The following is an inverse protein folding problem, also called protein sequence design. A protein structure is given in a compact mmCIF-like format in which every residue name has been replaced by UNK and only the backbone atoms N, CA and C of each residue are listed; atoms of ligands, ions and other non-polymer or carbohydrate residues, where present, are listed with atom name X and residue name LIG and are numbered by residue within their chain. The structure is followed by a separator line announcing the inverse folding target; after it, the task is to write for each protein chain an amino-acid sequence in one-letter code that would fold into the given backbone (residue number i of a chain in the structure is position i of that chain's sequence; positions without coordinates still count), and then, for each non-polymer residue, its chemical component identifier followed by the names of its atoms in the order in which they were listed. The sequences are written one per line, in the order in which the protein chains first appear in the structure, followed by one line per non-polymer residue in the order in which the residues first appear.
data_IF_973225645263
#
_entry.id   IF_973225645263
#
_cell.length_a   1.000
_cell.length_b   1.000
_cell.length_c   1.000
_cell.angle_alpha   90.00
_cell.angle_beta   90.00
_cell.angle_gamma   90.00
#
_symmetry.space_group_name_H-M   'P 1'
#
loop_
_entity.id
_entity.type
_entity.pdbx_description
1 polymer ?
#
# COMPACT_ATOMS: atom_id res chain seq x y z
N UNK A 1 -8.77 -1.38 -21.41
CA UNK A 1 -8.37 -0.40 -20.66
C UNK A 1 -8.00 0.13 -21.55
N UNK A 2 -8.47 1.77 -21.66
CA UNK A 2 -8.24 3.05 -22.73
C UNK A 2 -6.71 3.21 -23.09
N UNK A 3 -5.71 2.77 -22.41
CA UNK A 3 -4.11 3.19 -22.70
C UNK A 3 -3.38 1.88 -22.89
N UNK A 4 -2.47 2.01 -23.50
CA UNK A 4 -1.40 0.72 -23.71
C UNK A 4 -0.67 0.55 -22.73
N UNK A 5 -0.16 -0.65 -22.53
CA UNK A 5 0.21 -1.42 -21.25
C UNK A 5 1.67 -0.32 -20.86
N UNK A 6 2.22 -0.33 -22.08
CA UNK A 6 3.53 0.46 -22.00
C UNK A 6 3.55 1.70 -21.84
N UNK A 7 2.86 2.51 -21.82
CA UNK A 7 2.19 3.86 -21.47
C UNK A 7 2.34 4.12 -19.35
N UNK A 8 1.28 2.92 -18.99
CA UNK A 8 1.24 3.16 -17.75
C UNK A 8 2.68 2.41 -17.32
N UNK A 9 3.47 1.33 -17.84
CA UNK A 9 5.04 1.04 -17.41
C UNK A 9 5.53 2.60 -17.63
N UNK A 10 5.48 3.06 -18.17
CA UNK A 10 6.57 4.89 -18.34
C UNK A 10 6.28 5.50 -17.35
N UNK A 11 4.65 5.28 -16.97
CA UNK A 11 4.81 6.28 -15.70
C UNK A 11 4.90 6.27 -14.35
N UNK A 12 4.78 4.61 -14.26
CA UNK A 12 5.18 3.64 -13.07
C UNK A 12 6.31 3.66 -12.71
N UNK A 13 7.26 3.51 -14.03
CA UNK A 13 9.36 3.82 -13.62
C UNK A 13 9.61 5.05 -13.29
N UNK A 14 9.17 5.84 -13.84
CA UNK A 14 9.50 7.35 -13.32
C UNK A 14 8.97 7.81 -11.99
N UNK A 15 7.86 7.24 -11.71
CA UNK A 15 7.15 7.37 -10.26
C UNK A 15 8.28 6.71 -9.07
N UNK A 16 8.36 5.48 -9.69
CA UNK A 16 9.47 4.96 -8.93
C UNK A 16 10.92 5.42 -8.41
N UNK A 17 11.08 5.98 -9.71
CA UNK A 17 12.57 6.78 -9.56
C UNK A 17 12.58 8.16 -9.22
N UNK A 18 11.63 8.58 -8.83
CA UNK A 18 11.18 9.98 -8.03
C UNK A 18 11.40 11.21 -9.43
N UNK A 19 10.95 10.61 -10.29
CA UNK A 19 11.19 11.83 -11.44
C UNK A 19 9.60 12.16 -11.64
N UNK A 20 9.85 13.69 -12.27
CA UNK A 20 8.37 14.12 -12.24
C UNK A 20 7.15 13.28 -13.44
N UNK A 21 6.87 12.38 -12.85
CA UNK A 21 5.85 11.59 -13.29
C UNK A 21 4.41 11.80 -13.98
N UNK A 22 4.09 12.91 -13.33
CA UNK A 22 3.23 13.96 -13.55
C UNK A 22 3.35 14.46 -14.98
N UNK A 23 4.28 14.87 -15.60
CA UNK A 23 4.41 15.87 -17.07
C UNK A 23 4.86 14.26 -17.69
N UNK A 24 5.24 13.37 -17.84
CA UNK A 24 5.35 11.89 -18.80
C UNK A 24 3.62 11.17 -18.47
N UNK A 25 2.48 11.72 -17.50
CA UNK A 25 1.72 10.95 -17.45
C UNK A 25 0.52 11.88 -18.17
N UNK A 26 0.52 13.52 -18.44
CA UNK A 26 0.46 14.80 -19.32
C UNK A 26 0.78 14.35 -20.70
N UNK A 27 1.99 13.60 -20.96
CA UNK A 27 2.47 13.80 -22.72
C UNK A 27 2.37 12.10 -23.02
N UNK A 28 1.55 11.51 -22.67
CA UNK A 28 1.03 10.23 -22.75
C UNK A 28 -0.29 10.18 -22.85
N UNK A 29 -0.79 11.12 -22.35
CA UNK A 29 -2.78 11.52 -22.71
C UNK A 29 -3.36 10.59 -21.57
N UNK A 30 -2.24 10.23 -20.77
CA UNK A 30 -3.13 9.18 -19.62
C UNK A 30 -4.00 10.60 -18.72
N UNK A 31 -4.99 10.15 -18.41
CA UNK A 31 -5.86 11.17 -17.37
C UNK A 31 -5.28 11.27 -15.84
N UNK A 32 -4.47 12.46 -15.84
CA UNK A 32 -3.72 12.41 -13.89
C UNK A 32 -4.52 12.03 -12.72
N UNK A 33 -5.81 12.07 -13.11
CA UNK A 33 -6.43 11.21 -11.99
C UNK A 33 -5.96 9.69 -11.97
N UNK A 34 -6.34 8.76 -13.07
CA UNK A 34 -5.90 7.92 -13.13
C UNK A 34 -4.30 7.28 -12.92
N UNK A 35 -3.52 8.24 -13.66
CA UNK A 35 -2.04 7.61 -13.14
C UNK A 35 -1.82 7.93 -11.87
N UNK A 36 -2.48 9.43 -10.73
CA UNK A 36 -2.54 9.14 -9.46
C UNK A 36 -2.95 7.77 -8.65
N UNK A 37 -4.00 7.19 -9.07
CA UNK A 37 -4.70 5.92 -8.37
C UNK A 37 -3.14 4.99 -8.80
N UNK A 38 -2.67 4.46 -9.72
CA UNK A 38 -1.78 3.82 -10.31
C UNK A 38 -0.36 4.12 -9.79
N UNK A 39 -0.15 5.01 -9.63
CA UNK A 39 1.24 5.09 -8.82
C UNK A 39 1.09 5.34 -7.06
N UNK A 40 -0.01 5.58 -6.96
CA UNK A 40 -0.46 5.02 -5.78
C UNK A 40 -0.46 4.09 -4.88
N UNK A 41 -1.53 2.86 -5.78
CA UNK A 41 -1.49 1.05 -5.75
C UNK A 41 0.30 0.68 -5.72
N UNK A 42 1.22 1.57 -6.95
CA UNK A 42 2.47 0.93 -7.19
C UNK A 42 2.93 1.09 -5.87
N UNK A 43 2.93 2.05 -4.90
CA UNK A 43 3.72 2.38 -3.84
C UNK A 43 3.49 1.93 -2.57
N UNK A 44 1.77 1.24 -2.77
CA UNK A 44 1.75 0.64 -1.45
C UNK A 44 2.20 -0.62 -1.50
N UNK A 45 1.73 -1.40 -2.74
CA UNK A 45 2.56 -2.67 -2.82
C UNK A 45 3.67 -3.03 -3.22
N UNK A 46 4.93 -1.70 -3.48
CA UNK A 46 6.47 -1.88 -2.98
C UNK A 46 6.77 -2.02 -1.73
N UNK A 47 6.12 -1.14 -0.80
CA UNK A 47 6.43 -0.90 0.80
C UNK A 47 5.74 -2.29 1.06
N UNK A 48 4.55 -2.83 0.96
CA UNK A 48 4.16 -4.01 0.78
C UNK A 48 4.90 -5.21 1.25
N UNK A 49 5.84 -4.74 -0.16
CA UNK A 49 7.14 -6.27 -0.85
C UNK A 49 8.45 -6.16 0.17
N UNK A 50 8.52 -4.62 0.37
CA UNK A 50 9.32 -4.15 1.25
C UNK A 50 9.68 -4.52 2.94
N UNK A 51 8.16 -4.54 3.53
CA UNK A 51 8.04 -5.39 4.39
C UNK A 51 8.58 -6.82 4.80
N UNK A 52 9.05 -7.41 5.41
CA UNK A 52 9.16 -8.60 6.39
C UNK A 52 8.12 -9.31 6.13
N UNK A 53 8.26 -10.52 5.66
CA UNK A 53 6.70 -11.63 5.81
C UNK A 53 6.19 -11.59 6.75
N UNK A 54 6.76 -12.32 7.91
CA UNK A 54 6.57 -11.76 8.99
C UNK A 54 5.62 -10.80 9.47
N UNK A 55 6.48 -9.16 9.33
CA UNK A 55 5.73 -8.30 9.77
C UNK A 55 4.86 -7.99 8.88
N UNK A 56 4.50 -7.91 7.61
CA UNK A 56 3.23 -8.20 7.16
C UNK A 56 2.22 -8.97 7.80
N UNK A 57 2.36 -10.19 8.19
CA UNK A 57 1.29 -10.94 8.33
C UNK A 57 0.67 -10.65 9.68
N UNK A 58 1.89 -10.31 10.62
CA UNK A 58 1.72 -9.70 11.97
C UNK A 58 0.79 -8.09 11.91
N UNK A 59 1.30 -7.18 11.09
CA UNK A 59 0.50 -5.97 10.68
C UNK A 59 -1.50 -6.70 10.52
N UNK A 60 -1.36 -7.19 9.24
CA UNK A 60 -2.62 -8.47 8.50
C UNK A 60 -3.39 -8.55 9.90
N UNK A 61 -2.65 -9.85 10.74
CA UNK A 61 -3.77 -10.32 11.67
C UNK A 61 -4.21 -9.18 12.59
N UNK A 62 -2.83 -8.07 13.10
CA UNK A 62 -3.31 -7.14 14.04
C UNK A 62 -5.14 -6.43 13.39
N UNK A 63 -5.20 -5.73 12.17
CA UNK A 63 -6.29 -5.23 11.65
C UNK A 63 -6.85 -6.38 11.37
N UNK A 64 -6.88 -7.45 11.05
CA UNK A 64 -8.50 -8.11 10.97
C UNK A 64 -9.00 -8.48 12.26
N UNK A 65 -8.19 -8.38 13.28
CA UNK A 65 -8.65 -8.55 14.67
C UNK A 65 -8.18 -7.72 15.84
N UNK A 66 -8.81 -6.45 15.05
CA UNK A 66 -8.68 -5.15 16.02
C UNK A 66 -9.57 -5.41 16.89
N UNK A 67 -10.81 -5.90 16.99
CA UNK A 67 -12.11 -5.90 17.78
C UNK A 67 -11.73 -6.50 18.98
N UNK A 68 -10.69 -7.60 18.69
CA UNK A 68 -10.63 -8.82 19.43
C UNK A 68 -9.67 -8.71 20.25
N UNK A 69 -8.42 -7.80 19.79
CA UNK A 69 -7.03 -7.87 20.60
C UNK A 69 -7.15 -6.05 20.58
N UNK A 70 -8.56 -5.37 21.28
CA UNK A 70 -8.07 -3.88 21.91
C UNK A 70 -7.20 -4.27 23.26
N UNK A 71 -6.21 -2.91 23.50
CA UNK A 71 -5.84 -2.66 24.48
C UNK A 71 -5.90 -3.59 26.05
N UNK A 72 -8.04 -3.31 25.41
CA UNK A 72 -9.07 -3.28 26.74
C UNK A 72 -8.64 -4.93 27.23
N UNK A 73 -9.02 -5.41 25.90
CA UNK A 73 -8.97 -6.84 25.78
C UNK A 73 -7.56 -7.72 26.22
N UNK A 74 -6.55 -7.00 25.89
CA UNK A 74 -4.96 -7.47 26.78
C UNK A 74 -4.74 -7.36 28.23
N UNK A 75 -5.52 -6.17 28.17
CA UNK A 75 -5.54 -5.68 30.26
C UNK A 75 -6.36 -6.57 30.59
N UNK A 76 -7.26 -7.44 30.35
CA UNK A 76 -8.08 -8.05 30.66
C UNK A 76 -8.09 -9.52 30.82
N UNK A 77 -6.70 -9.72 29.64
CA UNK A 77 -6.64 -11.18 29.80
C UNK A 77 -5.12 -11.73 31.00
N UNK A 78 -4.49 -9.91 31.02
CA UNK A 78 -3.27 -10.46 32.19
C UNK A 78 -3.88 -10.14 32.87
N UNK A 79 -4.89 -9.98 33.44
CA UNK A 79 -6.27 -9.53 35.13
C UNK A 79 -6.10 -11.21 35.05
N UNK A 80 -6.85 -11.88 34.46
CA UNK A 80 -7.23 -12.83 34.48
C UNK A 80 -6.44 -14.00 34.25
N UNK A 81 -4.75 -14.23 33.88
CA UNK A 81 -4.05 -14.62 33.77
C UNK A 81 -3.30 -14.74 35.36
N UNK A 82 -3.45 -13.73 36.10
CA UNK A 82 -2.70 -13.81 37.30
C UNK A 82 -3.39 -14.21 38.58
N UNK A 83 -4.67 -14.72 38.39
CA UNK A 83 -5.53 -15.52 39.51
C UNK A 83 -5.46 -17.08 39.27
#
# INVERSE_FOLDING_TARGET
MIYSKNTFQRVLHAARDHHNWQDIAAETGVKVRTAYRCVATARVNDERHRLNPITLEMVLFLRQNNEYWSARTVDEAIEKANY
#
